data_IF_750710949525
#
_entry.id   IF_750710949525
#
_cell.length_a   1.000
_cell.length_b   1.000
_cell.length_c   1.000
_cell.angle_alpha   90.00
_cell.angle_beta   90.00
_cell.angle_gamma   90.00
#
_symmetry.space_group_name_H-M   'P 1'
#
loop_
_entity.id
_entity.type
_entity.pdbx_description
1 polymer ?
#
# COMPACT_ATOMS: atom_id res chain seq x y z
N UNK A 1 -1.91 16.93 19.44
CA UNK A 1 -0.59 16.72 19.35
C UNK A 1 -0.17 16.43 20.60
N UNK A 2 0.66 15.16 21.40
CA UNK A 2 1.16 14.97 22.25
C UNK A 2 2.62 15.47 22.39
N UNK A 3 2.33 16.63 23.19
CA UNK A 3 3.85 16.89 23.32
C UNK A 3 4.98 16.34 24.58
N UNK A 4 4.22 15.51 24.97
CA UNK A 4 5.53 14.54 26.18
C UNK A 4 5.29 12.90 25.39
N UNK A 5 5.00 12.90 24.51
CA UNK A 5 5.32 10.88 24.20
C UNK A 5 5.60 11.10 22.29
N UNK A 6 6.05 10.40 21.84
CA UNK A 6 6.09 10.06 20.40
C UNK A 6 4.99 9.35 20.38
N UNK A 7 3.71 9.16 20.61
CA UNK A 7 2.38 8.65 20.02
C UNK A 7 2.53 7.27 19.13
N UNK A 8 3.77 6.87 19.23
CA UNK A 8 3.87 5.60 18.29
C UNK A 8 4.57 4.23 19.48
N UNK A 9 4.41 3.31 19.27
CA UNK A 9 5.33 2.02 19.97
C UNK A 9 6.78 2.69 19.77
N UNK A 10 8.11 2.26 21.14
CA UNK A 10 9.39 2.28 20.43
C UNK A 10 10.03 0.92 20.30
N UNK A 11 8.95 0.17 20.29
CA UNK A 11 9.27 -1.17 20.20
C UNK A 11 8.87 -1.28 18.53
N UNK A 12 9.84 -1.82 17.53
CA UNK A 12 9.36 -1.99 16.25
C UNK A 12 8.64 -3.05 15.75
N UNK A 13 8.30 -3.77 16.42
CA UNK A 13 7.26 -4.72 16.25
C UNK A 13 5.87 -4.33 16.66
N UNK A 14 5.56 -3.34 17.10
CA UNK A 14 4.65 -3.10 17.49
C UNK A 14 4.03 -1.70 17.10
N UNK A 15 5.14 -0.88 16.54
CA UNK A 15 4.85 0.24 15.69
C UNK A 15 4.41 -0.64 14.28
N UNK A 16 5.48 -1.41 13.29
CA UNK A 16 4.86 -2.17 12.33
C UNK A 16 3.02 -2.98 12.21
N UNK A 17 2.90 -3.56 13.40
CA UNK A 17 1.55 -4.15 13.81
C UNK A 17 0.90 -2.72 13.51
N UNK A 18 1.16 -1.67 14.60
CA UNK A 18 0.03 -0.05 14.08
C UNK A 18 0.14 0.09 13.18
N UNK A 19 1.53 0.28 11.98
CA UNK A 19 0.96 1.00 10.75
C UNK A 19 0.13 0.09 9.66
N UNK A 20 0.35 -1.60 9.83
CA UNK A 20 0.15 -1.91 8.85
C UNK A 20 -1.88 -2.53 9.27
N UNK A 21 -2.07 -2.43 10.30
CA UNK A 21 -3.72 -2.39 10.73
C UNK A 21 -4.57 -0.92 9.84
N UNK A 22 -3.36 0.22 10.29
CA UNK A 22 -3.87 1.15 9.51
C UNK A 22 -4.04 1.02 8.39
N UNK A 23 -3.47 0.76 7.74
CA UNK A 23 -3.41 0.70 6.03
C UNK A 23 -4.40 -0.43 5.39
N UNK A 24 -4.23 -1.31 6.48
CA UNK A 24 -5.62 -2.43 6.08
C UNK A 24 -6.87 -1.78 6.21
N UNK A 25 -7.23 -1.15 7.65
CA UNK A 25 -8.39 -0.43 7.50
C UNK A 25 -8.75 0.77 6.88
N UNK A 26 -7.64 1.09 6.26
CA UNK A 26 -8.11 2.56 5.25
C UNK A 26 -8.37 1.91 4.22
N UNK A 27 -7.38 0.61 3.25
CA UNK A 27 -7.65 -0.22 1.99
C UNK A 27 -9.23 -0.95 2.04
N UNK A 28 -9.75 -1.95 3.31
CA UNK A 28 -10.77 -2.48 3.40
C UNK A 28 -12.15 -1.87 3.42
N UNK A 29 -12.55 -0.35 4.41
CA UNK A 29 -13.09 -0.18 5.63
C UNK A 29 -13.30 1.36 4.77
N UNK A 30 -12.83 1.99 4.59
CA UNK A 30 -12.70 3.27 4.59
C UNK A 30 -13.20 3.75 2.73
N UNK A 31 -13.91 4.66 2.85
CA UNK A 31 -14.86 4.99 1.36
C UNK A 31 -13.89 6.12 1.29
N UNK A 32 -12.71 6.14 -0.08
CA UNK A 32 -12.24 7.15 -0.02
C UNK A 32 -13.21 8.60 -1.08
N UNK A 33 -12.87 10.02 -0.43
CA UNK A 33 -13.98 10.19 -0.99
C UNK A 33 -13.79 10.77 -2.60
N UNK A 34 -12.86 10.96 -3.14
CA UNK A 34 -12.72 10.85 -4.54
C UNK A 34 -12.65 9.55 -5.26
N UNK A 35 -12.40 8.43 -4.88
CA UNK A 35 -12.83 7.42 -5.85
C UNK A 35 -14.34 7.07 -5.23
N UNK A 36 -15.15 7.22 -4.46
CA UNK A 36 -16.14 6.85 -4.16
C UNK A 36 -16.61 5.50 -3.31
N UNK A 37 -15.29 4.41 -3.60
CA UNK A 37 -15.46 2.95 -3.10
C UNK A 37 -13.34 2.82 -2.26
N UNK A 38 -13.64 1.93 -1.49
CA UNK A 38 -12.10 1.40 -0.71
C UNK A 38 -11.40 1.47 -1.88
N UNK A 39 -10.21 1.63 -1.16
CA UNK A 39 -8.99 1.49 -2.38
C UNK A 39 -9.01 0.18 -2.94
N UNK A 40 -8.97 -1.06 -1.83
CA UNK A 40 -9.21 -2.48 -1.80
C UNK A 40 -10.26 -2.77 -3.03
N UNK A 41 -11.31 -1.90 -3.26
CA UNK A 41 -12.68 -2.55 -4.00
C UNK A 41 -11.98 -1.46 -5.54
N UNK A 42 -11.27 -0.68 -5.87
CA UNK A 42 -10.72 -0.09 -6.67
C UNK A 42 -9.46 -0.95 -7.74
N UNK A 43 -8.88 -2.03 -7.02
CA UNK A 43 -7.86 -2.21 -6.94
C UNK A 43 -7.97 -3.70 -7.06
N UNK A 44 -9.50 -3.77 -7.40
CA UNK A 44 -10.11 -5.37 -7.67
C UNK A 44 -9.91 -6.58 -6.56
N UNK A 45 -9.38 -5.86 -5.19
CA UNK A 45 -9.13 -7.25 -4.38
C UNK A 45 -10.23 -7.71 -3.49
N UNK A 46 -11.17 -7.13 -3.26
CA UNK A 46 -12.36 -7.05 -2.82
C UNK A 46 -14.14 -6.43 -3.97
N UNK A 47 -15.06 -6.81 -3.73
CA UNK A 47 -16.28 -6.44 -3.96
C UNK A 47 -17.21 -5.77 -3.27
N UNK A 48 -16.43 -5.45 -2.31
CA UNK A 48 -17.72 -5.02 -1.18
C UNK A 48 -16.63 -3.90 -0.23
N UNK A 49 -17.86 -3.43 0.71
CA UNK A 49 -16.92 -2.64 1.81
C UNK A 49 -16.96 -3.48 3.23
N UNK A 50 -15.57 -3.71 4.25
CA UNK A 50 -15.88 -4.74 4.83
C UNK A 50 -16.16 -3.91 6.01
N UNK A 51 -16.92 -4.64 7.10
CA UNK A 51 -17.45 -4.48 8.33
C UNK A 51 -16.11 -3.96 9.36
N UNK A 52 -16.16 -3.46 10.21
CA UNK A 52 -15.18 -3.64 11.07
C UNK A 52 -15.14 -5.12 12.03
N UNK A 53 -15.99 -5.34 12.46
CA UNK A 53 -16.15 -7.00 12.90
C UNK A 53 -15.53 -7.97 11.76
N UNK A 54 -15.83 -7.99 10.39
CA UNK A 54 -15.04 -8.95 9.61
C UNK A 54 -13.30 -8.39 9.76
N UNK A 55 -13.45 -6.71 9.50
CA UNK A 55 -12.42 -6.87 9.37
C UNK A 55 -11.25 -7.25 10.94
N UNK A 56 -11.95 -7.46 11.62
CA UNK A 56 -11.33 -7.70 13.20
C UNK A 56 -11.12 -9.44 12.84
N UNK A 57 -11.97 -10.15 12.41
CA UNK A 57 -11.69 -11.42 12.54
C UNK A 57 -11.03 -12.03 11.11
N UNK A 58 -10.60 -11.50 9.88
CA UNK A 58 -9.68 -11.77 9.14
C UNK A 58 -8.19 -11.22 9.49
N UNK A 59 -8.27 -9.98 10.64
CA UNK A 59 -7.00 -9.46 11.05
C UNK A 59 -6.59 -10.56 11.99
N UNK A 60 -7.28 -11.12 12.73
CA UNK A 60 -6.64 -12.37 13.73
C UNK A 60 -6.53 -13.54 13.20
N UNK A 61 -7.57 -14.23 12.02
CA UNK A 61 -7.05 -15.21 11.21
C UNK A 61 -6.00 -15.44 10.43
N UNK A 62 -5.30 -13.64 9.80
CA UNK A 62 -4.43 -13.94 8.82
C UNK A 62 -2.76 -14.31 9.50
N UNK A 63 -2.99 -15.60 8.37
CA UNK A 63 -1.13 -16.31 8.92
C UNK A 63 -0.33 -15.14 8.80
N UNK A 64 1.00 -15.45 9.14
CA UNK A 64 2.53 -14.64 8.86
C UNK A 64 2.61 -15.05 7.46
N UNK A 65 3.21 -13.65 6.59
CA UNK A 65 3.12 -14.16 5.39
C UNK A 65 4.92 -13.65 5.34
N UNK A 66 5.69 -14.31 4.88
CA UNK A 66 6.94 -14.46 4.75
C UNK A 66 7.19 -12.92 3.83
N UNK A 67 8.84 -12.39 4.07
CA UNK A 67 8.61 -11.02 3.18
C UNK A 67 8.74 -11.34 1.85
N UNK A 68 8.27 -10.25 1.13
CA UNK A 68 7.66 -10.47 -0.70
C UNK A 68 8.88 -10.45 -1.16
N UNK A 69 9.21 -11.57 -2.02
CA UNK A 69 10.56 -11.22 -2.19
C UNK A 69 10.85 -10.23 -3.67
N UNK A 70 11.82 -9.59 -3.57
CA UNK A 70 11.97 -7.95 -4.17
C UNK A 70 12.02 -8.27 -5.82
N UNK A 71 11.04 -8.03 -6.79
CA UNK A 71 10.62 -8.27 -7.69
C UNK A 71 11.41 -6.79 -8.50
N UNK A 72 11.92 -6.78 -9.46
CA UNK A 72 12.66 -5.62 -10.22
C UNK A 72 11.21 -4.74 -10.75
N UNK A 73 11.37 -3.78 -11.19
CA UNK A 73 10.36 -2.36 -11.46
C UNK A 73 10.54 -2.86 -12.80
N UNK A 74 9.14 -2.96 -13.16
CA UNK A 74 9.02 -2.81 -14.57
C UNK A 74 9.14 -1.09 -14.77
N UNK A 75 10.10 0.11 -15.45
CA UNK A 75 9.37 0.80 -15.80
C UNK A 75 8.75 1.66 -16.86
N UNK A 76 7.92 1.60 -17.20
CA UNK A 76 6.62 2.22 -18.27
C UNK A 76 7.81 2.95 -18.99
N UNK A 77 7.52 2.35 -20.73
CA UNK A 77 8.45 2.76 -21.43
C UNK A 77 7.56 3.68 -22.82
N UNK A 78 8.22 5.44 -22.23
CA UNK A 78 7.24 6.68 -23.03
C UNK A 78 6.85 5.94 -24.28
N UNK A 79 5.66 6.23 -24.96
CA UNK A 79 5.22 6.87 -25.97
C UNK A 79 5.94 7.43 -26.63
N UNK A 80 6.36 7.45 -27.71
CA UNK A 80 6.90 8.49 -28.38
C UNK A 80 8.60 7.96 -28.62
N UNK A 81 9.11 8.88 -29.58
CA UNK A 81 10.79 8.48 -30.03
C UNK A 81 11.60 9.26 -28.98
N UNK A 82 12.05 7.90 -27.87
CA UNK A 82 12.71 8.18 -26.71
C UNK A 82 14.18 7.29 -27.27
N UNK A 83 15.55 7.57 -26.24
CA UNK A 83 16.61 7.42 -26.00
C UNK A 83 16.81 7.08 -25.15
N UNK A 84 17.30 4.81 -25.00
CA UNK A 84 17.38 4.93 -23.01
C UNK A 84 18.91 5.42 -22.90
N UNK A 85 18.84 5.61 -22.07
CA UNK A 85 20.01 6.55 -20.77
C UNK A 85 21.52 5.12 -21.01
N UNK A 86 22.37 5.80 -21.45
CA UNK A 86 23.64 4.23 -21.25
C UNK A 86 23.75 3.41 -19.88
N UNK A 87 23.64 4.20 -19.09
CA UNK A 87 23.25 2.79 -17.60
C UNK A 87 22.21 1.63 -17.61
N UNK A 88 21.36 1.81 -18.52
CA UNK A 88 20.19 1.08 -18.66
C UNK A 88 18.68 1.64 -17.35
N UNK A 89 18.99 2.77 -17.00
CA UNK A 89 18.20 3.43 -16.03
C UNK A 89 17.18 4.39 -16.73
N UNK A 90 16.63 3.52 -17.19
CA UNK A 90 15.26 5.02 -18.04
C UNK A 90 15.23 5.28 -19.48
N UNK A 91 14.48 6.50 -19.75
CA UNK A 91 14.27 6.70 -20.95
C UNK A 91 14.50 8.41 -20.94
N UNK A 92 15.33 8.92 -22.40
CA UNK A 92 15.21 10.22 -22.46
C UNK A 92 14.07 10.52 -23.59
N UNK A 93 13.19 11.21 -23.27
CA UNK A 93 12.54 11.74 -24.45
C UNK A 93 13.02 12.77 -25.28
N UNK A 94 12.91 12.57 -26.77
CA UNK A 94 13.01 13.39 -27.86
C UNK A 94 11.94 14.52 -27.89
N UNK A 95 12.41 15.28 -28.13
CA UNK A 95 11.69 16.16 -29.00
C UNK A 95 11.24 16.33 -30.38
#
# INVERSE_FOLDING_TARGET
MRRLCLAFSKKIENHRAAVALNYAHYNFCHVVKTLRVTPAMQAGITDHIWSLEEFMEAALAAAPTPRPEPQPLQHPRPEGPARELPNGRGFLRLV
#
